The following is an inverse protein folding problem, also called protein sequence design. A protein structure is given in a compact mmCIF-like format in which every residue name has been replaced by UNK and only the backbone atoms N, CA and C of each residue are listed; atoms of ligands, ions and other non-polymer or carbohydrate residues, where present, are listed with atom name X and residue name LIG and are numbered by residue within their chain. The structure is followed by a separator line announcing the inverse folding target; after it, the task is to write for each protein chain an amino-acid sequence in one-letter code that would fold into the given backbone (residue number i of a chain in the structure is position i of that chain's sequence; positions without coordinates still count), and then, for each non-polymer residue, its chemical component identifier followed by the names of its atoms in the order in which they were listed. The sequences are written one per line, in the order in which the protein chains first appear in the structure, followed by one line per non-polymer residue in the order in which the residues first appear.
data_IF_119225266018
#
_entry.id   IF_119225266018
#
_cell.length_a   1.000
_cell.length_b   1.000
_cell.length_c   1.000
_cell.angle_alpha   90.00
_cell.angle_beta   90.00
_cell.angle_gamma   90.00
#
_symmetry.space_group_name_H-M   'P 1'
#
loop_
_entity.id
_entity.type
_entity.pdbx_description
1 polymer ?
#
# COMPACT_ATOMS: atom_id res chain seq x y z
N UNK A 1 -80.75 -16.18 -60.32
CA UNK A 1 -79.72 -16.84 -59.92
C UNK A 1 -79.53 -16.81 -58.91
N UNK A 2 -78.52 -17.83 -58.15
CA UNK A 2 -78.91 -18.25 -56.71
C UNK A 2 -78.42 -17.77 -55.78
N UNK A 3 -79.10 -17.85 -54.72
CA UNK A 3 -78.92 -17.93 -53.03
C UNK A 3 -77.00 -18.59 -52.54
N UNK A 4 -76.63 -17.15 -51.73
CA UNK A 4 -75.99 -17.69 -50.35
C UNK A 4 -75.14 -16.90 -49.76
N UNK A 5 -75.50 -16.91 -48.55
CA UNK A 5 -74.75 -16.15 -46.98
C UNK A 5 -73.54 -17.12 -46.70
N UNK A 6 -72.61 -16.04 -45.92
CA UNK A 6 -71.72 -16.72 -45.45
C UNK A 6 -70.40 -16.41 -45.85
N UNK A 7 -69.65 -15.42 -45.00
CA UNK A 7 -69.41 -15.80 -42.98
C UNK A 7 -67.72 -15.34 -42.97
N UNK A 8 -67.08 -14.58 -42.50
CA UNK A 8 -65.74 -14.55 -41.65
C UNK A 8 -65.62 -13.68 -40.69
N UNK A 9 -65.52 -14.03 -39.35
CA UNK A 9 -65.35 -13.94 -38.52
C UNK A 9 -63.54 -14.22 -38.10
N UNK A 10 -62.59 -12.96 -37.36
CA UNK A 10 -61.46 -13.27 -36.29
C UNK A 10 -60.71 -12.92 -37.43
N UNK A 11 -59.95 -11.53 -36.72
CA UNK A 11 -59.29 -11.63 -35.45
C UNK A 11 -58.57 -10.07 -34.76
N UNK A 12 -58.58 -10.31 -33.44
CA UNK A 12 -57.47 -9.13 -32.70
C UNK A 12 -56.28 -9.48 -32.66
N UNK A 13 -55.56 -8.32 -33.18
CA UNK A 13 -54.33 -8.36 -33.04
C UNK A 13 -54.22 -8.04 -31.13
N UNK A 14 -52.68 -8.62 -31.19
CA UNK A 14 -52.65 -8.50 -29.17
C UNK A 14 -52.04 -7.22 -28.52
N UNK A 15 -51.97 -7.23 -27.08
CA UNK A 15 -51.11 -6.55 -26.07
C UNK A 15 -49.44 -6.23 -26.42
N UNK A 16 -49.46 -5.42 -25.71
CA UNK A 16 -48.08 -5.16 -25.52
C UNK A 16 -46.66 -4.95 -26.18
N UNK A 17 -46.06 -4.10 -26.34
CA UNK A 17 -44.26 -4.56 -26.32
C UNK A 17 -44.44 -2.70 -25.76
N UNK A 18 -44.15 -3.06 -24.79
CA UNK A 18 -42.83 -1.92 -23.79
C UNK A 18 -41.32 -1.97 -23.84
N UNK A 19 -41.04 -1.77 -24.20
CA UNK A 19 -39.54 -1.13 -24.63
C UNK A 19 -39.04 -1.40 -23.59
N UNK A 20 -38.68 -2.52 -23.16
CA UNK A 20 -37.53 -3.00 -21.99
C UNK A 20 -36.19 -2.52 -22.74
N UNK A 21 -35.74 -0.93 -22.70
CA UNK A 21 -34.50 -0.81 -22.77
C UNK A 21 -33.61 -2.19 -22.52
N UNK A 22 -32.24 -2.55 -23.46
CA UNK A 22 -31.28 -3.08 -22.40
C UNK A 22 -30.38 -1.86 -21.73
N UNK A 23 -31.00 -2.31 -19.81
CA UNK A 23 -29.78 -2.16 -19.04
C UNK A 23 -28.92 -2.71 -19.42
N UNK A 24 -27.89 -2.31 -20.27
CA UNK A 24 -26.22 -2.97 -20.07
C UNK A 24 -25.79 -2.52 -18.60
N UNK A 25 -25.87 -3.73 -18.30
CA UNK A 25 -25.43 -3.30 -16.22
C UNK A 25 -24.24 -3.83 -17.25
N UNK A 26 -23.52 -2.52 -17.51
CA UNK A 26 -21.69 -2.54 -17.59
C UNK A 26 -21.46 -3.03 -16.06
N UNK A 27 -21.10 -4.43 -15.84
CA UNK A 27 -20.39 -5.17 -15.10
C UNK A 27 -19.11 -4.45 -14.76
N UNK A 28 -18.46 -3.14 -14.65
CA UNK A 28 -17.47 -3.25 -14.18
C UNK A 28 -16.74 -4.26 -13.67
N UNK A 29 -16.19 -5.54 -14.11
CA UNK A 29 -15.37 -6.07 -13.91
C UNK A 29 -14.09 -5.53 -13.52
N UNK A 30 -14.66 -5.96 -11.64
CA UNK A 30 -13.02 -5.46 -10.89
C UNK A 30 -11.84 -6.45 -11.48
N UNK A 31 -10.90 -5.51 -12.04
CA UNK A 31 -9.79 -6.52 -12.92
C UNK A 31 -9.42 -6.76 -11.57
N UNK A 32 -8.76 -8.15 -11.30
CA UNK A 32 -8.07 -8.86 -10.32
C UNK A 32 -6.82 -7.48 -10.20
N UNK A 33 -6.49 -7.20 -8.60
CA UNK A 33 -5.01 -6.43 -9.11
C UNK A 33 -3.85 -7.10 -9.53
N UNK A 34 -3.25 -6.96 -10.33
CA UNK A 34 -1.57 -7.05 -10.99
C UNK A 34 -0.79 -6.71 -10.19
N UNK A 35 0.34 -7.67 -9.56
CA UNK A 35 1.15 -7.50 -9.21
C UNK A 35 2.21 -6.75 -10.05
N UNK A 36 2.48 -5.23 -10.12
CA UNK A 36 4.07 -5.03 -10.90
C UNK A 36 5.26 -5.00 -10.74
N UNK A 37 5.64 -4.99 -8.88
CA UNK A 37 6.74 -5.32 -8.94
C UNK A 37 6.56 -5.98 -7.66
N UNK A 38 7.64 -6.44 -7.28
CA UNK A 38 8.29 -6.44 -5.49
C UNK A 38 9.63 -5.92 -5.44
N UNK A 39 9.31 -5.36 -4.67
CA UNK A 39 10.31 -4.61 -3.79
C UNK A 39 10.85 -4.68 -2.65
N UNK A 40 12.19 -4.59 -2.57
CA UNK A 40 12.72 -5.23 -1.05
C UNK A 40 13.35 -3.63 -0.94
N UNK A 41 13.30 -3.02 0.11
CA UNK A 41 13.88 -1.68 0.93
C UNK A 41 14.48 -2.58 2.12
N UNK A 42 15.69 -1.76 1.96
CA UNK A 42 16.77 -1.86 3.44
C UNK A 42 17.35 -0.30 3.92
N UNK A 43 16.74 0.09 5.20
CA UNK A 43 17.37 0.93 5.67
C UNK A 43 18.25 1.49 6.55
N UNK A 44 18.79 1.99 7.19
CA UNK A 44 19.34 2.54 8.77
C UNK A 44 18.40 3.82 8.79
N UNK A 45 17.76 3.97 10.24
CA UNK A 45 17.13 4.52 10.36
C UNK A 45 17.75 5.85 12.07
N UNK A 46 17.47 6.63 12.16
CA UNK A 46 18.18 7.50 13.15
C UNK A 46 17.16 8.35 13.89
N UNK A 47 16.44 8.04 15.44
CA UNK A 47 15.40 8.61 16.01
C UNK A 47 16.04 10.06 16.25
N UNK A 48 15.02 10.99 16.69
CA UNK A 48 15.36 12.38 16.81
C UNK A 48 15.59 12.41 18.25
N UNK A 49 15.31 11.68 19.09
CA UNK A 49 15.58 11.47 20.76
C UNK A 49 15.77 10.30 20.73
N UNK A 50 16.29 9.65 21.66
CA UNK A 50 15.84 8.08 22.22
C UNK A 50 14.93 7.50 22.78
N UNK A 51 14.39 6.50 21.95
CA UNK A 51 13.28 6.02 22.65
C UNK A 51 13.33 5.14 23.92
N UNK A 52 12.22 5.17 24.71
CA UNK A 52 12.60 5.07 26.03
C UNK A 52 13.88 5.22 27.05
N UNK A 53 14.06 5.98 27.46
CA UNK A 53 15.17 6.51 28.05
C UNK A 53 14.55 6.28 29.70
N UNK A 54 15.46 5.41 30.22
CA UNK A 54 15.77 5.16 31.50
C UNK A 54 14.69 3.59 31.57
N UNK A 55 14.13 3.06 30.99
CA UNK A 55 13.68 2.07 30.51
C UNK A 55 11.98 1.86 31.04
N UNK A 56 11.46 3.18 30.82
CA UNK A 56 9.85 3.49 31.40
C UNK A 56 8.79 3.08 30.78
N UNK A 57 9.21 2.34 29.58
CA UNK A 57 8.41 1.98 27.85
C UNK A 57 7.11 3.10 28.28
N UNK A 58 7.29 4.71 28.62
CA UNK A 58 6.21 5.59 28.06
C UNK A 58 6.27 6.11 26.62
N UNK A 59 5.34 5.45 25.91
CA UNK A 59 5.09 6.11 24.38
C UNK A 59 5.32 7.64 24.58
N UNK A 60 5.71 8.18 23.04
CA UNK A 60 5.79 9.62 23.52
C UNK A 60 6.01 9.64 21.60
N UNK A 61 5.41 10.96 21.12
CA UNK A 61 5.88 11.09 19.69
C UNK A 61 7.51 11.53 19.18
N UNK A 62 7.32 10.57 18.20
CA UNK A 62 8.78 10.83 17.78
C UNK A 62 8.70 11.24 16.10
N UNK A 63 10.44 11.07 15.65
CA UNK A 63 10.43 11.16 13.93
C UNK A 63 11.78 10.76 13.87
N UNK A 64 11.69 9.48 12.64
CA UNK A 64 13.09 8.69 12.69
C UNK A 64 13.23 8.88 11.24
N UNK A 65 14.51 9.58 11.09
CA UNK A 65 15.35 10.11 9.56
C UNK A 65 15.87 8.67 9.05
N UNK A 66 15.22 8.00 8.09
CA UNK A 66 16.15 7.04 7.12
C UNK A 66 16.39 7.29 6.40
N UNK A 67 17.83 6.25 5.62
CA UNK A 67 18.17 6.05 4.56
C UNK A 67 18.34 4.92 4.07
N UNK A 68 18.27 4.48 2.55
CA UNK A 68 18.47 3.13 2.61
C UNK A 68 18.28 2.62 1.15
N UNK A 69 17.95 1.66 0.83
CA UNK A 69 18.38 0.80 -1.01
C UNK A 69 17.20 0.58 -1.21
N UNK A 70 16.98 0.17 -2.67
CA UNK A 70 15.66 -0.26 -2.92
C UNK A 70 16.03 -1.04 -4.26
N UNK A 71 15.51 -2.55 -4.22
CA UNK A 71 15.75 -3.44 -5.42
C UNK A 71 14.61 -4.22 -5.47
N UNK A 72 13.72 -4.09 -6.91
CA UNK A 72 12.49 -4.10 -7.50
C UNK A 72 12.59 -5.53 -8.48
N UNK A 73 11.92 -6.38 -8.44
CA UNK A 73 12.16 -7.40 -9.53
C UNK A 73 9.82 -7.47 -10.35
N UNK A 74 10.26 -7.98 -11.17
CA UNK A 74 8.82 -8.62 -11.95
C UNK A 74 8.39 -9.96 -11.31
N UNK A 75 7.03 -9.94 -11.41
CA UNK A 75 6.54 -11.33 -11.32
C UNK A 75 7.14 -12.36 -11.76
N UNK A 76 8.13 -12.74 -12.71
CA UNK A 76 8.80 -13.67 -13.34
C UNK A 76 10.73 -13.34 -12.71
N UNK A 77 10.66 -12.71 -12.00
CA UNK A 77 11.97 -12.40 -10.77
C UNK A 77 13.30 -11.44 -11.49
N UNK A 78 12.43 -10.88 -12.83
CA UNK A 78 13.65 -10.65 -13.53
C UNK A 78 13.65 -8.71 -12.87
N UNK A 79 14.80 -8.54 -12.81
CA UNK A 79 15.54 -6.78 -12.24
C UNK A 79 14.18 -5.84 -12.77
N UNK A 80 13.85 -5.02 -12.30
CA UNK A 80 13.23 -4.25 -13.17
C UNK A 80 14.31 -2.67 -12.16
N UNK A 81 14.28 -2.67 -11.51
CA UNK A 81 14.68 -1.18 -10.54
C UNK A 81 15.55 -1.53 -9.53
N UNK A 82 16.52 -0.50 -9.61
CA UNK A 82 17.46 -0.03 -8.04
C UNK A 82 17.60 1.56 -7.51
N UNK A 83 17.80 1.68 -6.32
CA UNK A 83 17.63 2.82 -6.07
C UNK A 83 18.13 3.14 -4.63
N UNK A 84 18.38 4.56 -4.18
CA UNK A 84 18.24 4.76 -2.51
C UNK A 84 17.03 5.73 -2.50
N UNK A 85 17.54 5.65 -1.22
CA UNK A 85 16.03 6.77 -0.88
C UNK A 85 16.28 6.94 0.79
N UNK A 86 15.90 8.20 0.91
CA UNK A 86 15.51 8.68 1.95
C UNK A 86 13.97 9.09 2.62
N UNK A 87 13.79 8.80 3.83
CA UNK A 87 12.55 8.70 4.52
C UNK A 87 12.48 9.20 5.88
N UNK A 88 11.33 10.57 6.17
CA UNK A 88 11.39 10.69 7.46
C UNK A 88 9.75 10.27 8.02
N UNK A 89 9.90 9.52 9.33
CA UNK A 89 8.65 8.77 9.73
C UNK A 89 8.12 9.60 10.95
N UNK A 90 6.66 9.99 10.59
CA UNK A 90 6.37 10.25 11.79
C UNK A 90 5.63 9.55 12.81
N UNK A 91 5.94 9.44 14.07
CA UNK A 91 5.54 8.41 14.93
C UNK A 91 4.59 9.22 15.79
N UNK A 92 3.35 9.21 15.94
CA UNK A 92 2.64 9.71 17.31
C UNK A 92 3.06 9.00 18.51
N UNK A 93 3.53 8.04 18.53
CA UNK A 93 3.68 7.04 19.86
C UNK A 93 4.79 6.01 19.71
N UNK A 94 5.69 6.09 20.19
CA UNK A 94 6.76 5.06 19.73
C UNK A 94 7.38 4.77 21.07
N UNK A 95 7.53 3.33 21.42
CA UNK A 95 7.85 2.86 22.87
C UNK A 95 8.66 1.58 22.67
N UNK A 96 9.20 1.12 23.30
CA UNK A 96 10.19 -0.63 23.22
C UNK A 96 9.67 -1.25 23.29
N UNK A 97 8.82 -1.70 23.55
CA UNK A 97 7.69 -2.82 23.75
C UNK A 97 6.27 -2.40 23.17
N UNK A 98 5.38 -2.63 22.61
CA UNK A 98 3.49 -2.82 22.31
C UNK A 98 3.43 -3.17 21.05
N UNK A 99 2.45 -2.28 20.87
CA UNK A 99 1.75 -1.82 19.33
C UNK A 99 1.40 -0.34 19.34
N UNK A 100 2.35 -0.32 18.21
CA UNK A 100 2.69 1.36 17.48
C UNK A 100 1.52 1.43 16.35
N UNK A 101 0.48 2.34 16.11
CA UNK A 101 -0.43 2.19 15.04
C UNK A 101 -0.28 3.67 14.69
N UNK A 102 -0.59 3.68 13.43
CA UNK A 102 -0.79 5.12 12.75
C UNK A 102 0.65 5.80 12.69
N UNK A 103 1.70 5.31 12.62
CA UNK A 103 2.62 6.31 11.79
C UNK A 103 2.57 6.79 10.45
N UNK A 104 3.19 7.14 9.82
CA UNK A 104 3.42 7.80 8.49
C UNK A 104 4.33 8.27 7.85
N UNK A 105 4.76 8.25 6.75
CA UNK A 105 6.01 8.57 6.08
C UNK A 105 5.85 8.78 4.09
N UNK A 106 6.71 9.57 3.85
CA UNK A 106 7.11 9.89 2.25
C UNK A 106 8.46 9.93 2.44
N UNK A 107 8.23 8.74 1.27
CA UNK A 107 10.09 7.90 1.04
C UNK A 107 10.19 8.51 -0.57
N UNK A 108 10.83 9.39 -0.61
CA UNK A 108 11.94 9.39 -2.34
C UNK A 108 13.04 8.73 -2.57
N UNK A 109 12.75 8.00 -3.84
CA UNK A 109 13.23 6.65 -4.28
C UNK A 109 14.09 7.83 -5.16
N UNK A 110 15.60 7.50 -5.37
CA UNK A 110 16.25 8.19 -6.78
C UNK A 110 16.77 6.79 -6.85
N UNK A 111 16.09 6.60 -8.54
CA UNK A 111 16.38 5.34 -9.07
C UNK A 111 17.63 5.48 -9.87
N UNK A 112 18.25 4.17 -10.07
CA UNK A 112 19.87 4.33 -10.69
C UNK A 112 19.91 4.91 -11.75
N UNK A 113 19.05 4.81 -12.68
CA UNK A 113 18.73 5.41 -13.82
C UNK A 113 18.38 6.97 -13.96
N UNK A 114 18.52 7.50 -12.81
CA UNK A 114 18.63 9.21 -12.88
C UNK A 114 16.76 9.23 -12.71
N UNK A 115 15.42 8.60 -12.59
CA UNK A 115 14.39 8.68 -12.26
C UNK A 115 13.97 8.92 -10.89
N UNK A 116 12.63 9.68 -10.55
CA UNK A 116 12.63 9.88 -9.18
C UNK A 116 11.03 9.15 -8.38
N UNK A 117 11.05 8.49 -7.34
CA UNK A 117 9.23 8.53 -7.20
C UNK A 117 9.16 8.60 -5.52
N UNK A 118 7.89 9.08 -5.55
CA UNK A 118 7.43 9.09 -3.91
C UNK A 118 6.39 8.31 -3.98
N UNK A 119 6.79 7.50 -2.45
CA UNK A 119 6.27 6.28 -2.23
C UNK A 119 5.45 7.04 -1.05
N UNK A 120 3.88 7.39 -0.71
CA UNK A 120 3.72 7.84 0.49
C UNK A 120 3.09 6.53 1.20
N UNK A 121 3.10 6.38 2.77
CA UNK A 121 3.09 5.36 3.62
C UNK A 121 2.57 6.13 4.80
N UNK A 122 0.53 5.40 4.15
CA UNK A 122 -0.38 6.18 4.73
C UNK A 122 -0.98 5.86 6.36
N UNK A 123 -0.51 4.63 6.06
CA UNK A 123 -0.66 4.01 7.78
C UNK A 123 0.36 2.44 7.47
N UNK A 124 1.05 2.82 9.03
CA UNK A 124 2.19 1.53 9.34
C UNK A 124 1.66 0.88 10.56
N UNK A 125 1.52 -0.29 10.81
CA UNK A 125 1.09 -1.17 12.11
C UNK A 125 2.69 -1.69 12.54
N UNK A 126 2.84 -1.52 13.65
CA UNK A 126 4.20 -2.11 14.46
C UNK A 126 3.43 -3.06 15.16
N UNK A 127 4.37 -4.20 15.83
CA UNK A 127 4.35 -4.73 16.90
C UNK A 127 5.57 -4.78 17.34
N UNK A 128 6.21 -4.72 18.35
CA UNK A 128 7.23 -4.89 18.80
C UNK A 128 7.82 -5.36 20.18
N UNK A 129 8.40 -6.40 20.12
CA UNK A 129 8.97 -7.23 21.02
C UNK A 129 10.62 -7.82 20.96
N UNK A 130 11.05 -7.21 22.09
CA UNK A 130 12.40 -7.20 22.46
C UNK A 130 13.79 -6.38 21.54
N UNK A 131 13.70 -5.31 21.29
CA UNK A 131 13.91 -4.64 20.40
C UNK A 131 13.74 -5.24 18.87
N UNK A 132 12.81 -5.86 18.85
CA UNK A 132 12.37 -6.17 17.04
C UNK A 132 10.93 -5.69 17.07
N UNK A 133 10.82 -5.23 15.88
CA UNK A 133 9.40 -4.54 14.92
C UNK A 133 9.00 -5.31 14.34
N UNK A 134 7.88 -5.94 14.23
CA UNK A 134 7.17 -6.48 12.82
C UNK A 134 6.25 -5.39 12.24
N UNK A 135 6.21 -5.17 11.01
CA UNK A 135 5.66 -3.92 10.44
C UNK A 135 4.77 -4.59 9.35
N UNK A 136 3.49 -4.13 9.07
CA UNK A 136 2.75 -4.12 8.35
C UNK A 136 2.39 -2.06 7.64
N UNK A 137 2.50 -2.32 6.51
CA UNK A 137 2.47 -1.20 5.88
C UNK A 137 1.34 -1.17 4.94
N UNK A 138 0.99 0.40 4.49
CA UNK A 138 -0.28 -0.19 3.55
C UNK A 138 0.45 1.99 3.02
N UNK A 139 -0.10 1.86 1.50
CA UNK A 139 0.75 3.41 1.13
C UNK A 139 -0.24 3.55 -0.58
N UNK A 140 0.40 4.45 -1.13
CA UNK A 140 0.49 4.47 -2.65
C UNK A 140 1.95 5.14 -2.98
N UNK A 141 2.35 4.85 -4.47
CA UNK A 141 2.97 5.39 -4.83
C UNK A 141 2.21 6.92 -5.54
N UNK A 142 2.89 8.33 -5.90
CA UNK A 142 2.12 9.07 -6.30
C UNK A 142 1.84 9.27 -7.65
N UNK A 143 1.18 9.94 -8.29
CA UNK A 143 1.15 9.85 -9.65
C UNK A 143 1.94 10.97 -10.74
N UNK A 144 2.57 11.47 -10.07
CA UNK A 144 4.04 12.11 -10.60
C UNK A 144 5.26 11.40 -10.33
N UNK A 145 5.13 10.33 -10.14
CA UNK A 145 6.31 9.32 -10.29
C UNK A 145 6.53 8.78 -11.22
N UNK A 146 8.09 8.73 -11.33
CA UNK A 146 8.42 8.52 -12.69
C UNK A 146 8.51 6.49 -13.13
N UNK A 147 8.14 6.09 -11.85
CA UNK A 147 7.98 4.68 -11.40
C UNK A 147 6.60 4.00 -10.81
N UNK A 148 5.88 3.11 -11.28
CA UNK A 148 5.11 2.88 -10.39
C UNK A 148 3.87 3.64 -10.37
N UNK A 149 3.82 4.45 -11.26
CA UNK A 149 3.04 6.26 -10.89
C UNK A 149 1.56 5.20 -10.49
N UNK A 150 0.68 5.98 -9.57
CA UNK A 150 -0.67 5.39 -8.94
C UNK A 150 -0.77 3.78 -8.09
N UNK A 151 0.44 2.80 -8.28
CA UNK A 151 0.26 2.13 -7.62
C UNK A 151 0.06 1.95 -6.31
N UNK A 152 -0.93 0.54 -5.72
CA UNK A 152 -1.11 0.85 -4.13
C UNK A 152 0.15 0.06 -3.55
N UNK A 153 0.22 0.38 -2.34
CA UNK A 153 1.42 -0.29 -1.80
C UNK A 153 0.92 -1.18 -0.24
N UNK A 154 1.19 -2.02 -0.91
CA UNK A 154 1.51 -3.23 0.37
C UNK A 154 2.97 -3.72 1.03
N UNK A 155 3.37 -3.68 2.23
CA UNK A 155 4.51 -3.81 2.55
C UNK A 155 4.29 -4.68 4.08
N UNK A 156 5.37 -5.67 4.04
CA UNK A 156 5.32 -6.26 5.30
C UNK A 156 7.15 -6.16 6.00
N UNK A 157 7.63 -6.23 6.92
CA UNK A 157 9.00 -6.60 7.11
C UNK A 157 9.36 -6.67 8.54
N UNK A 158 10.50 -6.13 9.48
CA UNK A 158 10.81 -6.29 10.33
C UNK A 158 12.22 -4.64 10.48
N UNK A 159 11.89 -4.28 11.82
CA UNK A 159 12.92 -3.27 12.38
C UNK A 159 13.62 -4.27 13.49
N UNK A 160 14.99 -3.49 13.41
CA UNK A 160 15.25 -4.12 15.19
C UNK A 160 16.57 -2.62 14.78
N UNK A 161 16.52 -2.58 16.28
CA UNK A 161 17.46 -1.60 16.87
C UNK A 161 17.83 -1.89 18.46
N UNK A 162 18.86 -1.55 19.05
CA UNK A 162 19.43 -1.94 20.10
C UNK A 162 19.54 -0.68 21.09
N UNK A 163 19.34 -0.76 22.54
CA UNK A 163 19.10 0.13 23.66
C UNK A 163 17.64 0.16 24.61
N UNK A 164 16.69 -0.95 23.68
CA UNK A 164 15.19 -0.84 24.41
C UNK A 164 16.07 -1.51 25.92
N UNK A 165 15.26 -1.03 26.86
CA UNK A 165 15.50 -1.67 28.37
C UNK A 165 16.77 -1.23 28.97
N UNK A 166 17.81 -0.46 28.48
CA UNK A 166 18.11 0.08 28.96
C UNK A 166 18.46 2.06 29.13
N UNK A 167 19.72 2.64 29.91
CA UNK A 167 19.19 3.93 30.49
C UNK A 167 19.47 4.76 29.15
N UNK A 168 19.84 4.14 27.85
CA UNK A 168 20.55 5.25 27.21
C UNK A 168 19.20 5.29 26.07
N UNK A 169 18.37 4.52 25.99
CA UNK A 169 16.99 4.02 25.55
C UNK A 169 17.35 3.51 23.69
N UNK A 170 16.49 3.72 22.96
CA UNK A 170 16.76 3.04 21.46
C UNK A 170 17.11 4.17 20.88
N UNK A 171 18.58 4.43 20.10
CA UNK A 171 18.42 5.84 18.91
C UNK A 171 18.90 5.39 17.64
N UNK A 172 18.49 4.02 17.37
CA UNK A 172 18.95 3.43 15.57
C UNK A 172 18.36 2.30 15.55
N UNK A 173 17.43 2.17 14.38
CA UNK A 173 16.93 0.96 13.81
C UNK A 173 17.42 0.66 12.47
N UNK A 174 17.86 -0.85 12.08
CA UNK A 174 18.16 -1.38 10.62
C UNK A 174 16.59 -1.93 10.10
N UNK A 175 16.05 -1.56 9.15
CA UNK A 175 14.96 -2.02 8.93
C UNK A 175 15.00 -2.60 7.33
N UNK A 176 14.07 -4.09 7.00
CA UNK A 176 14.00 -4.62 5.94
C UNK A 176 12.67 -4.44 5.90
N UNK A 177 11.81 -4.04 4.39
CA UNK A 177 10.32 -4.23 4.39
C UNK A 177 10.18 -4.74 2.84
N UNK A 178 9.85 -5.77 2.79
CA UNK A 178 9.37 -6.20 1.50
C UNK A 178 7.69 -5.51 0.86
N UNK A 179 7.91 -4.71 -0.10
CA UNK A 179 6.80 -4.22 -0.90
C UNK A 179 6.21 -4.70 -2.11
N UNK A 180 4.81 -4.88 -1.98
CA UNK A 180 3.80 -5.33 -3.53
C UNK A 180 3.50 -3.98 -3.90
N UNK A 181 3.57 -3.75 -5.30
CA UNK A 181 3.46 -2.42 -5.85
C UNK A 181 2.18 -2.96 -7.14
N UNK A 182 1.06 -2.52 -6.60
CA UNK A 182 -0.29 -3.39 -7.74
C UNK A 182 -1.12 -2.14 -8.02
N UNK A 183 -1.32 -2.07 -9.60
CA UNK A 183 -2.74 -1.92 -10.08
C UNK A 183 -3.86 -2.30 -10.39
#
# INVERSE_FOLDING_TARGET
MKIAVLGAVLAIPPLLVAAAAPADSAHTRSARPTIDATCVQTAHGTFATAVDPGATNTSQPDTLRMTGKVECVDSANARLASGTFERTVTMPGVECTGEEHRDTSTTTVHWSDGAVSTLDFDRTEVVKASGTASLVITGSVTADSARFARDTIKAVGISSGSGCGTRAGETAVDSTLVLHLTH
#
